data_IF_502486783087
#
_entry.id   IF_502486783087
#
_cell.length_a   1.000
_cell.length_b   1.000
_cell.length_c   1.000
_cell.angle_alpha   90.00
_cell.angle_beta   90.00
_cell.angle_gamma   90.00
#
_symmetry.space_group_name_H-M   'P 1'
#
loop_
_entity.id
_entity.type
_entity.pdbx_description
1 polymer ?
#
# COMPACT_ATOMS: atom_id res chain seq x y z
N UNK A 1 18.38 -14.20 8.45
CA UNK A 1 17.21 -13.28 8.13
C UNK A 1 16.83 -12.27 8.64
N UNK A 2 17.09 -10.87 8.41
CA UNK A 2 16.91 -9.91 9.81
C UNK A 2 15.49 -9.42 9.37
N UNK A 3 14.85 -10.11 10.44
CA UNK A 3 12.81 -9.66 10.69
C UNK A 3 12.94 -8.31 11.28
N UNK A 4 12.75 -7.14 10.54
CA UNK A 4 12.00 -5.91 10.98
C UNK A 4 10.76 -6.23 11.69
N UNK A 5 10.77 -5.98 12.84
CA UNK A 5 9.12 -5.97 13.23
C UNK A 5 8.95 -4.46 13.28
N UNK A 6 7.86 -3.51 12.83
CA UNK A 6 7.34 -2.03 13.14
C UNK A 6 6.62 -2.64 14.27
N UNK A 7 7.49 -2.36 15.89
CA UNK A 7 6.90 -2.63 17.26
C UNK A 7 6.28 -1.11 17.25
N UNK A 8 4.19 -1.07 17.03
CA UNK A 8 3.63 -0.01 17.63
C UNK A 8 3.27 -0.49 18.95
N UNK A 9 4.08 -1.38 19.77
CA UNK A 9 3.94 -0.87 21.66
C UNK A 9 3.95 0.20 21.93
N UNK A 10 2.59 0.54 22.00
CA UNK A 10 2.94 1.60 22.65
C UNK A 10 3.35 1.76 23.98
N UNK A 11 4.48 2.04 24.97
CA UNK A 11 4.73 2.20 25.73
C UNK A 11 4.55 3.59 26.02
N UNK A 12 4.07 3.46 27.35
CA UNK A 12 3.25 4.80 28.30
C UNK A 12 4.06 6.11 27.95
N UNK A 13 3.89 7.10 26.94
CA UNK A 13 4.42 8.26 27.17
C UNK A 13 3.32 9.09 25.89
N UNK A 14 2.39 9.78 27.11
CA UNK A 14 1.23 11.03 26.31
C UNK A 14 2.22 11.87 25.80
N UNK A 15 2.12 11.77 24.43
CA UNK A 15 2.51 12.42 23.01
C UNK A 15 0.59 12.38 22.16
N UNK A 16 0.43 13.28 22.03
CA UNK A 16 -1.04 13.08 21.04
C UNK A 16 -0.76 13.56 19.87
N UNK A 17 0.90 12.57 19.71
CA UNK A 17 1.19 12.42 17.89
C UNK A 17 1.57 11.09 18.00
N UNK A 18 0.61 10.77 17.57
CA UNK A 18 0.54 9.11 17.06
C UNK A 18 1.57 9.22 15.61
N UNK A 19 3.27 8.66 16.14
CA UNK A 19 4.08 8.65 14.57
C UNK A 19 3.84 8.50 13.49
N UNK A 20 3.48 9.64 12.65
CA UNK A 20 3.36 9.08 10.91
C UNK A 20 4.62 8.43 10.70
N UNK A 21 4.06 7.57 9.68
CA UNK A 21 5.97 6.67 8.89
C UNK A 21 5.60 7.57 7.58
N UNK A 22 6.84 8.17 7.00
CA UNK A 22 7.33 8.96 6.28
C UNK A 22 7.72 8.41 4.98
N UNK A 23 8.30 7.17 5.66
CA UNK A 23 9.28 6.63 4.30
C UNK A 23 9.40 4.88 4.66
N UNK A 24 9.52 4.15 4.39
CA UNK A 24 10.30 3.28 4.19
C UNK A 24 11.85 2.97 3.63
N UNK A 25 13.00 2.53 4.69
CA UNK A 25 13.99 2.46 3.94
C UNK A 25 14.15 0.36 3.50
N UNK A 26 14.41 -0.10 2.76
CA UNK A 26 14.62 -1.54 2.48
C UNK A 26 16.68 -1.98 2.41
N UNK A 27 16.80 -2.61 3.23
CA UNK A 27 17.89 -2.93 3.27
C UNK A 27 18.19 -4.53 2.91
N UNK A 28 18.92 -4.92 1.73
CA UNK A 28 19.20 -6.06 1.56
C UNK A 28 20.21 -6.74 2.25
N UNK A 29 20.93 -7.72 1.35
CA UNK A 29 21.82 -8.75 1.63
C UNK A 29 23.39 -8.33 1.84
N UNK A 30 24.30 -8.63 2.08
CA UNK A 30 25.15 -7.67 2.37
C UNK A 30 26.21 -7.02 0.88
N UNK A 31 25.83 -7.30 -0.02
CA UNK A 31 26.26 -6.57 -1.15
C UNK A 31 25.33 -6.07 -2.56
N UNK A 32 23.42 -6.04 -1.17
CA UNK A 32 22.55 -4.79 -1.77
C UNK A 32 22.63 -3.08 -1.22
N UNK A 33 22.94 -2.36 -2.62
CA UNK A 33 22.14 -0.82 -1.46
C UNK A 33 21.45 -1.55 -1.17
N UNK A 34 20.70 -0.33 -0.12
CA UNK A 34 20.10 0.20 0.72
C UNK A 34 19.00 1.29 -0.13
N UNK A 35 17.90 1.14 -0.22
CA UNK A 35 17.24 2.03 -1.02
C UNK A 35 15.50 2.36 0.29
N UNK A 36 15.53 3.84 -0.70
CA UNK A 36 14.61 4.26 0.21
C UNK A 36 13.11 4.24 -0.66
N UNK A 37 11.87 3.60 -0.29
CA UNK A 37 11.06 3.44 -1.08
C UNK A 37 9.89 5.28 -1.72
N UNK A 38 10.35 6.41 -1.02
CA UNK A 38 10.65 7.59 -1.92
C UNK A 38 12.06 8.85 -1.62
N UNK A 39 12.11 9.00 -2.28
CA UNK A 39 12.77 9.40 -2.99
C UNK A 39 12.84 11.14 -1.53
N UNK A 40 11.78 11.40 -0.99
CA UNK A 40 11.89 12.49 -0.11
C UNK A 40 10.98 11.75 0.85
N UNK A 41 11.02 12.25 1.91
CA UNK A 41 9.98 12.33 3.06
C UNK A 41 8.76 13.25 3.32
N UNK A 42 7.79 13.71 2.22
CA UNK A 42 7.20 14.50 1.98
C UNK A 42 5.39 13.82 2.18
N UNK A 43 5.59 12.20 2.51
CA UNK A 43 4.82 11.55 1.86
C UNK A 43 4.27 11.25 3.24
N UNK A 44 3.10 10.73 3.54
CA UNK A 44 2.29 9.97 4.81
C UNK A 44 1.87 8.69 4.56
N UNK A 45 2.59 7.56 5.01
CA UNK A 45 2.30 5.86 4.84
C UNK A 45 1.31 5.94 5.79
N UNK A 46 0.42 5.77 5.17
CA UNK A 46 -1.13 5.03 5.93
C UNK A 46 -1.04 3.56 6.11
N UNK A 47 -0.64 2.92 5.06
CA UNK A 47 -1.18 1.51 5.32
C UNK A 47 0.42 1.05 3.99
N UNK A 48 1.06 -0.07 5.04
CA UNK A 48 2.10 -0.92 4.22
C UNK A 48 1.91 -2.23 4.47
N UNK A 49 1.11 -2.83 3.69
CA UNK A 49 0.82 -4.85 3.66
C UNK A 49 2.04 -5.96 2.60
N UNK A 50 2.43 -7.07 3.02
CA UNK A 50 3.36 -7.31 2.79
C UNK A 50 1.91 -8.68 1.41
N UNK A 51 1.69 -8.94 0.37
CA UNK A 51 0.91 -9.50 -0.78
C UNK A 51 1.66 -10.48 -0.65
N UNK A 52 1.78 -11.37 0.75
CA UNK A 52 1.85 -12.84 0.33
C UNK A 52 1.50 -13.80 -0.05
N UNK A 53 2.35 -15.01 -0.60
CA UNK A 53 1.24 -16.05 -1.03
C UNK A 53 1.10 -16.74 0.45
N UNK A 54 -0.35 -17.47 0.19
CA UNK A 54 -0.65 -18.68 0.58
C UNK A 54 -0.03 -19.45 1.10
N UNK A 55 0.57 -20.19 0.67
CA UNK A 55 1.22 -21.36 1.24
C UNK A 55 0.88 -22.24 2.32
N UNK A 56 0.64 -23.33 2.71
CA UNK A 56 0.05 -24.18 3.44
C UNK A 56 1.06 -23.86 4.66
N UNK A 57 0.11 -24.03 5.85
CA UNK A 57 1.54 -24.21 7.20
C UNK A 57 2.54 -24.67 7.29
N UNK A 58 3.65 -25.61 5.99
CA UNK A 58 4.42 -25.57 6.42
C UNK A 58 5.77 -25.02 5.33
N UNK A 59 5.23 -24.19 4.11
CA UNK A 59 6.18 -23.36 3.16
C UNK A 59 6.08 -21.93 3.74
N UNK A 60 7.32 -21.45 3.62
CA UNK A 60 7.40 -20.28 4.11
C UNK A 60 6.85 -19.27 3.06
N UNK A 61 5.59 -17.98 3.28
CA UNK A 61 5.03 -17.35 2.71
C UNK A 61 6.10 -16.38 2.00
N UNK A 62 5.99 -16.78 1.07
CA UNK A 62 6.62 -15.77 0.06
C UNK A 62 5.68 -14.67 -0.70
N UNK A 63 6.61 -13.20 0.04
CA UNK A 63 5.72 -11.72 -0.36
C UNK A 63 6.33 -11.67 -2.01
N UNK A 64 5.41 -11.72 -2.67
CA UNK A 64 5.23 -11.09 -4.24
C UNK A 64 5.37 -9.45 -4.61
N UNK A 65 4.71 -8.45 -4.00
CA UNK A 65 4.46 -7.38 -3.87
C UNK A 65 4.27 -7.06 -2.04
N UNK A 66 4.54 -5.12 -2.66
CA UNK A 66 4.06 -4.75 -1.66
C UNK A 66 2.87 -3.48 -1.60
N UNK A 67 1.72 -3.47 -0.86
CA UNK A 67 1.05 -2.90 -1.15
C UNK A 67 1.39 -1.66 -0.55
N UNK A 68 1.25 -0.44 -0.83
CA UNK A 68 1.28 0.75 -0.48
C UNK A 68 -0.34 1.88 0.05
N UNK A 69 -0.28 2.16 0.98
CA UNK A 69 -1.62 4.05 0.72
C UNK A 69 -0.40 4.78 1.25
N UNK A 70 -0.82 6.08 0.30
CA UNK A 70 -0.31 7.09 1.40
C UNK A 70 -0.76 8.53 0.83
N UNK A 71 -0.74 9.42 1.27
CA UNK A 71 -0.63 10.57 0.98
C UNK A 71 0.60 12.12 0.99
N UNK A 72 0.22 12.79 -0.33
CA UNK A 72 1.55 14.31 -0.01
C UNK A 72 1.31 14.60 0.69
N UNK A 73 1.99 15.09 1.46
CA UNK A 73 1.58 16.38 2.30
C UNK A 73 1.48 17.62 1.87
N UNK A 74 1.91 17.54 0.68
CA UNK A 74 1.99 19.64 0.45
C UNK A 74 0.43 20.11 -0.80
N UNK A 75 -0.37 19.11 -1.00
CA UNK A 75 -1.58 20.01 -1.78
C UNK A 75 -2.71 20.20 -0.66
N UNK A 76 -2.55 21.68 -0.88
CA UNK A 76 -3.81 22.93 -0.14
C UNK A 76 -5.22 21.95 -1.03
N UNK A 77 -5.94 21.43 0.01
CA UNK A 77 -6.85 20.67 -0.42
C UNK A 77 -7.10 19.25 0.82
N UNK A 78 -7.89 19.12 0.83
CA UNK A 78 -8.02 17.19 1.19
C UNK A 78 -7.44 16.77 0.82
N UNK A 79 -6.64 16.05 1.51
CA UNK A 79 -4.88 14.90 0.93
C UNK A 79 -5.76 13.98 0.32
N UNK A 80 -5.91 13.73 -1.10
CA UNK A 80 -6.89 12.10 -1.21
C UNK A 80 -5.12 11.16 -0.83
N UNK A 81 -6.39 9.63 -1.13
CA UNK A 81 -5.26 8.50 -0.78
C UNK A 81 -4.39 8.57 -2.23
N UNK A 82 -3.31 8.00 -2.36
CA UNK A 82 -2.97 7.40 -3.55
C UNK A 82 -2.62 5.99 -2.83
N UNK A 83 -2.86 4.77 -3.89
CA UNK A 83 -2.37 3.31 -4.68
C UNK A 83 -1.61 3.24 -4.84
N UNK A 84 -0.34 2.52 -4.06
CA UNK A 84 0.84 2.01 -5.28
C UNK A 84 0.94 0.49 -4.47
N UNK A 85 1.86 0.17 -5.46
CA UNK A 85 2.70 -1.22 -5.42
C UNK A 85 3.86 -1.32 -5.46
N UNK A 86 4.78 -2.23 -4.80
CA UNK A 86 6.08 -2.11 -5.17
C UNK A 86 6.82 -3.40 -5.52
N UNK A 87 8.27 -3.72 -5.56
CA UNK A 87 8.51 -4.97 -5.51
C UNK A 87 8.88 -5.39 -4.02
N UNK A 88 9.21 -6.81 -3.51
CA UNK A 88 9.55 -6.82 -1.79
C UNK A 88 10.83 -6.14 -1.30
N UNK A 89 11.16 -5.51 -1.87
CA UNK A 89 12.84 -5.30 -2.11
C UNK A 89 12.73 -3.31 -1.72
N UNK A 90 11.54 -3.09 -2.86
CA UNK A 90 10.93 -1.61 -2.76
C UNK A 90 11.36 -1.21 -4.18
N UNK A 91 11.51 -1.80 -5.00
CA UNK A 91 11.91 -1.23 -6.10
C UNK A 91 10.43 -1.38 -7.10
N UNK A 92 10.74 -1.09 -8.38
CA UNK A 92 9.52 -1.06 -9.67
C UNK A 92 8.35 -0.31 -8.58
N UNK A 93 8.41 0.78 -7.60
CA UNK A 93 7.47 1.65 -7.04
C UNK A 93 6.64 1.72 -8.56
N UNK A 94 5.43 1.51 -8.07
CA UNK A 94 4.88 2.18 -9.31
C UNK A 94 2.92 2.34 -8.67
N UNK A 95 2.73 3.72 -9.02
CA UNK A 95 1.31 4.00 -8.60
C UNK A 95 0.26 3.40 -9.60
N UNK A 96 -0.63 2.44 -8.43
CA UNK A 96 -1.89 2.29 -9.24
C UNK A 96 -2.92 3.04 -9.31
N UNK A 97 -3.27 3.66 -8.18
CA UNK A 97 -4.70 4.59 -7.82
C UNK A 97 -4.40 5.65 -7.56
N UNK A 98 -5.03 6.81 -8.17
CA UNK A 98 -4.83 8.07 -7.79
C UNK A 98 -6.37 8.85 -7.16
N UNK A 99 -6.58 9.89 -6.45
CA UNK A 99 -7.25 10.24 -6.57
C UNK A 99 -8.60 9.60 -5.26
N UNK A 100 -7.88 8.86 -4.49
CA UNK A 100 -8.56 7.68 -3.83
C UNK A 100 -9.04 8.01 -2.46
N UNK A 101 -10.44 8.33 -2.08
CA UNK A 101 -11.23 9.01 -0.93
C UNK A 101 -10.89 8.05 0.16
N UNK A 102 -10.73 6.65 -0.05
CA UNK A 102 -11.04 5.54 0.66
C UNK A 102 -10.92 4.04 -0.17
N UNK A 103 -9.40 3.36 0.83
CA UNK A 103 -9.61 2.37 -0.02
C UNK A 103 -10.73 1.46 1.03
N UNK A 104 -11.62 0.02 0.54
CA UNK A 104 -12.48 -0.46 1.38
C UNK A 104 -12.15 -2.00 1.47
N UNK A 105 -11.14 -2.14 0.81
CA UNK A 105 -11.03 -4.14 0.54
C UNK A 105 -9.81 -3.89 -0.20
N UNK A 106 -8.85 -5.12 -0.03
CA UNK A 106 -8.25 -5.54 -1.48
C UNK A 106 -8.25 -6.83 -1.35
N UNK A 107 -7.97 -8.09 -1.84
CA UNK A 107 -7.41 -9.12 -1.98
C UNK A 107 -6.69 -9.78 -3.44
N UNK A 108 -5.96 -11.01 -2.84
CA UNK A 108 -5.22 -11.10 -3.89
C UNK A 108 -6.11 -12.21 -4.86
N UNK A 109 -6.25 -12.20 -5.95
CA UNK A 109 -6.73 -13.08 -6.94
C UNK A 109 -6.17 -14.27 -7.48
N UNK A 110 -5.79 -15.47 -6.96
CA UNK A 110 -4.51 -15.85 -7.16
C UNK A 110 -3.54 -15.65 -6.88
N UNK A 111 -2.63 -16.40 -8.15
CA UNK A 111 -1.14 -15.63 -8.25
C UNK A 111 -0.52 -14.52 -8.74
N UNK A 112 -1.18 -14.07 -9.56
CA UNK A 112 -0.59 -12.62 -10.54
C UNK A 112 -1.58 -11.53 -10.08
N UNK A 113 -2.55 -11.70 -9.45
CA UNK A 113 -3.60 -10.14 -9.51
C UNK A 113 -3.59 -9.69 -8.01
N UNK A 114 -4.07 -8.44 -7.93
CA UNK A 114 -4.70 -8.38 -6.91
C UNK A 114 -6.33 -7.23 -7.36
N UNK A 115 -7.58 -7.79 -6.63
CA UNK A 115 -8.22 -6.71 -6.80
C UNK A 115 -8.61 -6.03 -5.51
N UNK A 116 -8.65 -4.44 -6.27
CA UNK A 116 -9.11 -3.24 -4.94
C UNK A 116 -10.16 -3.04 -5.04
N UNK A 117 -11.27 -2.68 -4.25
CA UNK A 117 -12.22 -1.88 -4.15
C UNK A 117 -12.47 -0.46 -3.04
N UNK A 118 -12.31 0.39 -3.50
CA UNK A 118 -11.98 1.62 -3.66
C UNK A 118 -13.34 2.94 -3.34
N UNK A 119 -13.32 3.77 -3.11
CA UNK A 119 -14.04 4.98 -3.12
C UNK A 119 -13.17 6.01 -4.27
N UNK A 120 -14.26 7.09 -4.86
CA UNK A 120 -13.32 7.68 -5.57
C UNK A 120 -14.83 9.06 -5.60
N UNK A 121 -14.65 10.18 -4.79
CA UNK A 121 -15.88 10.86 -4.64
C UNK A 121 -17.29 10.08 -3.90
N UNK A 122 -18.05 10.03 -4.44
CA UNK A 122 -19.21 9.08 -4.71
C UNK A 122 -19.23 7.95 -5.63
N UNK A 123 -18.29 7.19 -6.11
CA UNK A 123 -18.48 6.32 -7.01
C UNK A 123 -17.45 5.33 -6.10
N UNK A 124 -17.96 3.90 -6.18
CA UNK A 124 -17.60 2.97 -5.87
C UNK A 124 -16.86 2.24 -6.87
N UNK A 125 -15.72 1.87 -6.74
CA UNK A 125 -14.70 1.28 -8.29
C UNK A 125 -14.40 -0.09 -7.71
N UNK A 126 -13.81 -0.74 -8.22
CA UNK A 126 -13.47 -2.15 -8.76
C UNK A 126 -11.64 -2.17 -9.70
N UNK A 127 -10.63 -1.76 -8.92
CA UNK A 127 -9.59 -2.20 -9.75
C UNK A 127 -8.95 -3.78 -9.89
N UNK A 128 -8.50 -4.58 -11.03
CA UNK A 128 -7.70 -5.61 -10.79
C UNK A 128 -6.35 -5.08 -11.86
N UNK A 129 -5.54 -5.67 -10.84
CA UNK A 129 -3.83 -4.86 -11.39
C UNK A 129 -3.21 -6.40 -11.10
N UNK A 130 -1.92 -6.47 -12.25
CA UNK A 130 -1.39 -7.64 -12.70
C UNK A 130 -0.19 -7.25 -11.35
N UNK A 131 0.25 -8.13 -10.68
CA UNK A 131 1.32 -8.21 -9.82
C UNK A 131 2.97 -8.34 -10.20
N UNK A 132 2.94 -8.74 -11.51
CA UNK A 132 3.81 -9.21 -12.09
C UNK A 132 4.76 -7.61 -12.70
N UNK A 133 3.71 -6.57 -13.32
CA UNK A 133 4.18 -5.40 -13.98
C UNK A 133 3.49 -4.07 -13.47
N UNK A 134 2.50 -4.27 -12.14
CA UNK A 134 1.77 -3.66 -11.92
C UNK A 134 0.65 -2.57 -12.61
N UNK A 135 0.33 -2.97 -13.66
CA UNK A 135 -0.25 -2.84 -14.53
C UNK A 135 -2.06 -2.88 -14.59
N UNK A 136 -2.56 -1.64 -14.18
CA UNK A 136 -4.03 -1.91 -13.98
C UNK A 136 -4.99 -2.47 -15.22
N UNK A 137 -5.19 -4.24 -14.94
CA UNK A 137 -5.67 -4.54 -15.91
C UNK A 137 -7.37 -3.73 -16.56
N UNK A 138 -7.86 -3.82 -15.46
CA UNK A 138 -9.43 -3.57 -15.30
C UNK A 138 -9.87 -2.36 -14.52
N UNK A 139 -10.36 -1.34 -14.49
CA UNK A 139 -11.25 -0.73 -13.80
C UNK A 139 -12.62 -0.64 -13.87
N UNK A 140 -13.27 -1.12 -12.94
CA UNK A 140 -15.08 -0.73 -13.04
C UNK A 140 -16.09 -0.12 -12.21
N UNK A 141 -16.81 0.74 -12.27
CA UNK A 141 -18.01 1.39 -11.26
C UNK A 141 -18.65 0.08 -10.98
N UNK A 142 -18.64 -0.26 -9.73
CA UNK A 142 -19.84 -1.04 -9.11
C UNK A 142 -21.29 -0.46 -8.33
N UNK A 143 -20.97 0.50 -7.99
CA UNK A 143 -22.00 1.15 -7.38
C UNK A 143 -21.90 2.74 -7.21
N UNK A 144 -22.83 3.76 -7.11
CA UNK A 144 -22.69 4.81 -6.73
C UNK A 144 -23.15 4.57 -4.84
N UNK A 145 -22.31 5.48 -4.29
CA UNK A 145 -22.50 5.66 -2.36
C UNK A 145 -24.13 6.83 -2.69
N UNK A 146 -25.03 6.35 -2.28
CA UNK A 146 -26.25 7.17 -1.80
C UNK A 146 -25.26 8.51 -1.07
N UNK A 147 -26.06 9.72 -1.76
CA UNK A 147 -26.18 10.88 -0.74
C UNK A 147 -27.29 10.97 -0.18
N UNK A 148 -26.91 11.46 1.59
CA UNK A 148 -27.60 10.96 2.46
C UNK A 148 -29.28 11.04 1.77
N UNK A 149 -30.20 10.57 2.85
CA UNK A 149 -31.92 10.43 2.22
C UNK A 149 -32.17 11.86 2.74
#
# INVERSE_FOLDING_TARGET
>A
MIRLTANTGAARYSSSAAGETRNVLFVGATDQPARWLFKDHGNAILRLDQLRDTTGPREPATTRALYIEFRKEASKGEPTLTVALAKPDGSAFTTVLRDVTRVLSYRRIGANRIAILFQRGTTLLQADIALESFAVLRQRQVAQVPSAL
#
